data_IF_315447513773
#
_entry.id   IF_315447513773
#
_cell.length_a   1.000
_cell.length_b   1.000
_cell.length_c   1.000
_cell.angle_alpha   90.00
_cell.angle_beta   90.00
_cell.angle_gamma   90.00
#
_symmetry.space_group_name_H-M   'P 1'
#
loop_
_entity.id
_entity.type
_entity.pdbx_description
1 polymer ?
#
# COMPACT_ATOMS: atom_id res chain seq x y z
N UNK A 1 -26.50 12.33 0.93
CA UNK A 1 -25.08 12.31 1.92
C UNK A 1 -24.41 10.61 1.40
N UNK A 2 -22.95 10.02 0.84
CA UNK A 2 -22.91 9.02 1.41
C UNK A 2 -22.87 8.04 2.28
N UNK A 3 -24.26 7.36 2.87
CA UNK A 3 -24.46 6.09 4.17
C UNK A 3 -23.17 5.80 5.17
N UNK A 4 -22.16 5.32 4.12
CA UNK A 4 -20.80 4.88 4.27
C UNK A 4 -20.21 5.48 4.94
N UNK A 5 -20.32 6.82 5.05
CA UNK A 5 -19.61 7.75 6.29
C UNK A 5 -19.66 7.36 7.27
N UNK A 6 -20.89 7.10 8.55
CA UNK A 6 -21.38 7.01 9.24
C UNK A 6 -20.10 5.51 9.79
N UNK A 7 -19.67 4.45 8.86
CA UNK A 7 -19.15 3.14 9.22
C UNK A 7 -17.98 3.33 9.48
N UNK A 8 -17.54 4.49 9.55
CA UNK A 8 -16.00 4.96 8.78
C UNK A 8 -15.18 5.20 10.85
N UNK A 9 -14.38 4.54 10.58
CA UNK A 9 -13.65 4.79 12.33
C UNK A 9 -12.79 6.12 12.78
N UNK A 10 -12.86 6.48 13.76
CA UNK A 10 -12.05 7.54 13.97
C UNK A 10 -10.82 7.09 13.57
N UNK A 11 -9.67 8.30 13.30
CA UNK A 11 -8.42 8.18 12.69
C UNK A 11 -7.57 7.41 14.14
N UNK A 12 -6.58 6.27 13.62
CA UNK A 12 -6.03 5.53 14.76
C UNK A 12 -5.01 6.62 15.73
N UNK A 13 -4.74 7.55 14.99
CA UNK A 13 -3.30 8.56 16.07
C UNK A 13 -4.35 9.71 17.12
N UNK A 14 -5.68 9.75 16.58
CA UNK A 14 -6.48 10.69 17.33
C UNK A 14 -6.65 9.63 18.35
N UNK A 15 -7.06 8.04 18.34
CA UNK A 15 -7.53 7.95 19.44
C UNK A 15 -6.36 7.62 20.79
N UNK A 16 -4.75 7.55 19.70
CA UNK A 16 -3.40 7.19 20.31
C UNK A 16 -3.57 8.03 21.06
N UNK A 17 -3.63 9.39 20.83
CA UNK A 17 -3.68 10.83 21.41
C UNK A 17 -4.59 10.79 22.97
N UNK A 18 -6.22 10.26 22.53
CA UNK A 18 -6.89 10.17 23.62
C UNK A 18 -6.02 9.20 24.60
N UNK A 19 -5.70 7.93 24.68
CA UNK A 19 -5.09 7.18 25.24
C UNK A 19 -4.40 7.85 26.16
N UNK A 20 -3.35 8.28 25.57
CA UNK A 20 -1.95 9.36 26.25
C UNK A 20 -2.36 10.48 27.16
N UNK A 21 -3.81 10.72 26.95
CA UNK A 21 -4.07 12.08 27.51
C UNK A 21 -3.90 11.70 28.67
N UNK A 22 -3.48 12.95 29.68
CA UNK A 22 -3.50 12.90 31.35
C UNK A 22 -2.18 12.12 31.66
N UNK A 23 -1.59 11.33 30.87
CA UNK A 23 -0.34 11.03 31.13
C UNK A 23 1.36 11.56 30.94
N UNK A 24 1.61 11.72 32.05
CA UNK A 24 2.66 12.67 31.81
C UNK A 24 4.22 11.59 31.92
N UNK A 25 5.07 11.61 31.21
CA UNK A 25 6.12 10.80 31.30
C UNK A 25 6.96 11.36 32.33
N UNK A 26 8.09 10.31 32.88
CA UNK A 26 8.80 10.71 33.70
C UNK A 26 10.07 11.61 32.83
N UNK A 27 9.89 13.00 33.69
CA UNK A 27 10.72 14.15 33.40
C UNK A 27 12.42 13.70 32.88
N UNK A 28 12.48 12.91 33.54
CA UNK A 28 14.47 12.39 33.78
C UNK A 28 14.68 11.82 32.21
N UNK A 29 13.68 11.35 31.81
CA UNK A 29 13.81 10.50 30.26
C UNK A 29 13.23 11.48 28.98
N UNK A 30 13.93 11.17 28.03
CA UNK A 30 13.72 11.62 26.97
C UNK A 30 12.54 10.81 26.34
N UNK A 31 11.61 12.00 25.67
CA UNK A 31 10.85 11.12 24.62
C UNK A 31 11.28 10.71 23.61
N UNK A 32 11.24 9.25 22.87
CA UNK A 32 11.13 8.75 21.85
C UNK A 32 9.85 8.36 21.19
N UNK A 33 9.97 9.13 20.04
CA UNK A 33 8.64 8.67 18.78
C UNK A 33 8.78 7.41 17.72
N UNK A 34 8.31 6.40 18.47
CA UNK A 34 8.12 4.91 18.06
C UNK A 34 6.75 5.02 16.79
N UNK A 35 5.75 5.86 17.25
CA UNK A 35 4.28 6.50 16.53
C UNK A 35 4.17 6.42 14.76
N UNK A 36 5.36 6.86 14.30
CA UNK A 36 5.04 6.98 12.84
C UNK A 36 6.94 6.68 12.31
N UNK A 37 6.69 5.87 11.23
CA UNK A 37 7.86 5.40 10.23
C UNK A 37 8.29 5.81 9.44
N UNK A 38 9.13 7.23 10.27
CA UNK A 38 9.38 8.22 8.98
C UNK A 38 10.98 8.51 8.89
N UNK A 39 11.81 8.31 8.13
CA UNK A 39 13.08 8.59 8.14
C UNK A 39 13.86 9.54 8.13
N UNK A 40 14.39 10.11 9.28
CA UNK A 40 14.95 11.13 9.81
C UNK A 40 16.58 11.91 8.86
N UNK A 41 16.97 10.33 8.32
CA UNK A 41 17.87 10.94 7.45
C UNK A 41 17.88 12.28 6.29
N UNK A 42 19.13 13.12 5.99
CA UNK A 42 18.69 14.14 5.17
C UNK A 42 19.10 13.34 3.52
N UNK A 43 17.86 14.45 2.86
CA UNK A 43 17.46 13.57 1.48
C UNK A 43 19.32 13.97 0.48
N UNK A 44 19.44 13.09 0.02
CA UNK A 44 20.46 13.22 -1.06
C UNK A 44 20.61 14.23 -1.63
N UNK A 45 21.83 15.00 -1.81
CA UNK A 45 22.22 16.79 -2.17
C UNK A 45 22.05 16.39 -3.92
N UNK A 46 21.59 15.19 -4.89
CA UNK A 46 21.74 15.58 -6.07
C UNK A 46 19.91 15.56 -6.03
N UNK A 47 19.33 14.88 -5.24
CA UNK A 47 17.53 15.15 -5.53
C UNK A 47 17.35 16.53 -5.10
N UNK A 48 17.77 16.89 -4.47
CA UNK A 48 17.92 18.87 -3.85
C UNK A 48 18.12 19.69 -5.09
N UNK A 49 19.40 19.11 -5.20
CA UNK A 49 20.30 19.40 -6.81
C UNK A 49 18.73 19.50 -8.00
N UNK A 50 18.54 19.10 -8.32
CA UNK A 50 17.32 18.28 -9.11
C UNK A 50 16.28 18.84 -9.36
N UNK A 51 15.89 19.10 -8.09
CA UNK A 51 14.40 20.08 -7.40
C UNK A 51 14.88 21.34 -8.20
N UNK A 52 16.13 22.46 -7.69
CA UNK A 52 16.31 23.21 -7.78
C UNK A 52 16.69 23.54 -9.10
N UNK A 53 17.39 22.83 -9.78
CA UNK A 53 17.10 22.89 -11.37
C UNK A 53 16.08 23.07 -12.45
N UNK A 54 15.36 22.38 -11.74
CA UNK A 54 13.53 22.61 -12.39
C UNK A 54 12.64 23.10 -11.43
N UNK A 55 12.89 24.16 -10.87
CA UNK A 55 12.20 24.69 -11.03
C UNK A 55 11.08 25.47 -11.00
N UNK A 56 11.25 26.16 -12.26
CA UNK A 56 10.71 26.86 -13.13
C UNK A 56 9.49 25.91 -13.65
N UNK A 57 9.77 24.65 -13.65
CA UNK A 57 8.34 24.12 -14.80
C UNK A 57 7.28 24.14 -13.51
N UNK A 58 7.25 24.02 -12.56
CA UNK A 58 6.36 23.96 -11.50
C UNK A 58 4.79 24.70 -11.74
N UNK A 59 5.14 25.54 -12.56
CA UNK A 59 4.08 27.22 -13.46
C UNK A 59 3.46 26.14 -14.36
N UNK A 60 3.86 24.84 -14.99
CA UNK A 60 3.06 24.11 -15.79
C UNK A 60 2.25 23.48 -15.48
N UNK A 61 1.32 23.56 -16.13
CA UNK A 61 -0.17 22.52 -15.64
C UNK A 61 0.00 21.12 -15.78
N UNK A 62 0.29 20.20 -14.94
CA UNK A 62 0.76 18.60 -15.00
C UNK A 62 -0.32 18.05 -16.09
N UNK A 63 0.07 17.20 -17.03
CA UNK A 63 -0.72 15.89 -17.44
C UNK A 63 -1.41 14.91 -16.78
N UNK A 64 -2.45 14.62 -17.26
CA UNK A 64 -3.57 13.31 -16.22
C UNK A 64 -2.83 12.53 -16.26
N UNK A 65 -1.57 11.76 -17.13
CA UNK A 65 -0.85 10.91 -17.14
C UNK A 65 0.38 11.19 -16.47
N UNK A 66 0.79 11.98 -16.03
CA UNK A 66 2.20 12.50 -15.61
C UNK A 66 3.21 12.61 -16.86
N UNK A 67 4.48 13.04 -16.98
CA UNK A 67 4.97 13.07 -17.87
C UNK A 67 5.86 11.89 -18.34
N UNK A 68 5.76 11.49 -19.98
CA UNK A 68 6.54 10.11 -20.31
C UNK A 68 7.94 9.74 -19.79
N UNK A 69 8.49 10.97 -19.30
CA UNK A 69 9.95 10.98 -19.10
C UNK A 69 10.27 9.95 -17.78
N UNK A 70 9.27 10.69 -16.98
CA UNK A 70 9.06 9.90 -15.39
C UNK A 70 8.48 8.39 -15.67
N UNK A 71 7.52 8.07 -16.20
CA UNK A 71 6.65 7.17 -16.77
C UNK A 71 7.76 5.82 -17.22
N UNK A 72 8.51 6.29 -18.17
CA UNK A 72 10.14 5.59 -19.09
C UNK A 72 11.07 4.96 -17.12
N UNK A 73 11.05 5.92 -16.86
CA UNK A 73 12.42 5.76 -15.52
C UNK A 73 11.19 4.82 -14.64
N UNK A 74 10.19 5.33 -14.36
CA UNK A 74 9.53 4.07 -13.56
C UNK A 74 9.46 2.09 -14.13
N UNK A 75 9.17 2.38 -15.39
CA UNK A 75 8.84 1.07 -15.76
C UNK A 75 10.44 0.53 -15.89
N UNK A 76 11.53 1.59 -16.52
CA UNK A 76 13.24 1.03 -16.17
C UNK A 76 13.76 0.14 -14.88
N UNK A 77 13.06 1.67 -13.86
CA UNK A 77 13.30 0.89 -12.55
C UNK A 77 12.94 -0.26 -12.16
N UNK A 78 11.20 -0.55 -12.43
CA UNK A 78 10.21 -2.34 -12.09
C UNK A 78 11.43 -3.34 -12.60
N UNK A 79 11.47 -2.79 -14.47
CA UNK A 79 12.36 -4.57 -14.82
C UNK A 79 13.73 -4.62 -14.38
N UNK A 80 14.53 -3.66 -14.05
CA UNK A 80 15.88 -4.14 -13.25
C UNK A 80 15.61 -4.27 -11.71
N UNK A 81 14.67 -3.81 -11.04
CA UNK A 81 14.64 -3.98 -9.62
C UNK A 81 13.94 -4.84 -9.69
N UNK A 82 12.64 -5.61 -10.44
CA UNK A 82 12.29 -7.63 -10.02
C UNK A 82 12.74 -8.16 -11.01
N UNK A 83 13.97 -7.51 -12.17
CA UNK A 83 14.37 -8.72 -13.24
C UNK A 83 13.25 -9.35 -14.51
N UNK A 84 12.45 -8.29 -14.24
CA UNK A 84 11.14 -8.05 -15.16
C UNK A 84 11.83 -8.47 -16.88
N UNK A 85 11.42 -9.27 -17.77
CA UNK A 85 11.58 -9.64 -19.16
C UNK A 85 11.55 -8.13 -19.88
N UNK A 86 12.34 -7.50 -20.77
CA UNK A 86 12.16 -6.59 -21.80
C UNK A 86 10.75 -6.47 -22.11
N UNK A 87 10.49 -5.08 -22.32
CA UNK A 87 9.21 -4.54 -22.67
C UNK A 87 8.28 -5.18 -22.14
N UNK A 88 8.05 -6.30 -21.04
CA UNK A 88 6.99 -6.66 -20.08
C UNK A 88 5.93 -5.30 -19.45
N UNK A 89 6.54 -4.08 -19.22
CA UNK A 89 6.62 -3.08 -18.88
C UNK A 89 6.31 -1.80 -19.68
N UNK A 90 5.11 -1.09 -20.24
CA UNK A 90 5.40 -0.25 -21.06
C UNK A 90 4.61 1.08 -20.41
N UNK A 91 5.45 2.04 -20.71
CA UNK A 91 5.47 3.22 -19.64
C UNK A 91 3.89 4.23 -20.18
N UNK A 92 3.38 3.62 -21.69
CA UNK A 92 2.20 4.38 -21.98
C UNK A 92 1.18 3.67 -21.71
N UNK A 93 0.65 2.56 -20.90
CA UNK A 93 -0.10 1.60 -20.63
C UNK A 93 -0.03 1.16 -19.39
N UNK A 94 1.53 0.99 -18.40
CA UNK A 94 1.38 0.09 -17.21
C UNK A 94 1.72 1.02 -16.10
N UNK A 95 2.03 2.41 -16.51
CA UNK A 95 2.28 3.39 -15.73
C UNK A 95 1.43 4.51 -15.39
N UNK A 96 1.06 4.77 -14.24
CA UNK A 96 0.49 6.37 -13.67
C UNK A 96 0.75 6.90 -12.61
N UNK A 97 1.51 7.75 -12.75
CA UNK A 97 2.18 8.79 -11.59
C UNK A 97 1.00 9.04 -10.89
N UNK A 98 1.24 9.25 -9.33
CA UNK A 98 0.40 9.71 -8.51
C UNK A 98 0.73 10.61 -7.52
N UNK A 99 0.20 11.83 -6.68
CA UNK A 99 0.51 12.57 -6.02
C UNK A 99 0.53 11.46 -4.78
N UNK A 100 1.26 10.26 -4.19
CA UNK A 100 1.37 9.46 -2.94
C UNK A 100 0.05 8.36 -3.30
N UNK A 101 0.70 7.28 -2.53
CA UNK A 101 0.39 6.18 -2.84
C UNK A 101 -0.81 6.18 -2.03
N UNK A 102 -1.40 6.75 -0.64
CA UNK A 102 -3.08 7.10 -0.06
C UNK A 102 -3.87 7.32 -1.16
N UNK A 103 -3.69 8.53 -1.70
CA UNK A 103 -4.88 8.62 -2.93
C UNK A 103 -4.82 7.92 -4.16
N UNK A 104 -3.66 7.10 -4.19
CA UNK A 104 -3.98 6.11 -5.31
C UNK A 104 -4.61 4.99 -4.71
N UNK A 105 -4.28 4.18 -3.65
CA UNK A 105 -5.21 3.14 -2.98
C UNK A 105 -6.56 3.61 -2.86
N UNK A 106 -6.80 4.71 -2.08
CA UNK A 106 -8.21 5.17 -2.10
C UNK A 106 -9.23 5.62 -3.59
N UNK A 107 -8.78 6.23 -4.95
CA UNK A 107 -9.11 5.91 -6.08
C UNK A 107 -9.21 4.83 -7.17
N UNK A 108 -8.09 3.74 -6.58
CA UNK A 108 -8.20 2.78 -7.17
C UNK A 108 -9.32 1.79 -6.49
N UNK A 109 -9.35 1.84 -5.59
CA UNK A 109 -10.37 1.01 -4.54
C UNK A 109 -12.12 1.48 -4.99
N UNK A 110 -12.01 3.12 -5.14
CA UNK A 110 -13.45 3.71 -6.10
C UNK A 110 -13.83 3.07 -7.00
N UNK A 111 -12.37 2.63 -8.38
CA UNK A 111 -12.74 2.49 -9.46
C UNK A 111 -13.15 1.05 -9.75
N UNK A 112 -12.49 0.30 -8.74
CA UNK A 112 -12.31 -1.02 -8.77
C UNK A 112 -13.33 -2.16 -8.45
N UNK A 113 -14.03 -1.48 -7.46
CA UNK A 113 -15.25 -2.52 -6.52
C UNK A 113 -16.55 -1.67 -7.37
N UNK A 114 -17.53 -2.78 -7.49
CA UNK A 114 -18.77 -2.78 -7.92
C UNK A 114 -19.34 -2.77 -6.84
N UNK A 115 -19.94 -2.05 -5.82
CA UNK A 115 -20.79 -2.31 -4.87
C UNK A 115 -22.67 -3.16 -5.19
N UNK A 116 -22.85 -2.95 -6.78
CA UNK A 116 -24.11 -3.72 -6.82
C UNK A 116 -23.91 -5.39 -6.53
N UNK A 117 -22.52 -5.39 -6.73
CA UNK A 117 -22.32 -7.41 -6.45
C UNK A 117 -21.66 -8.08 -5.44
N UNK A 118 -22.57 -7.19 -4.20
CA UNK A 118 -22.40 -7.84 -2.71
C UNK A 118 -20.80 -7.68 -2.28
N UNK A 119 -19.90 -6.59 -2.74
CA UNK A 119 -18.65 -6.23 -2.94
C UNK A 119 -17.43 -6.82 -1.83
N UNK A 120 -16.64 -7.48 -1.64
CA UNK A 120 -15.75 -7.56 -0.69
C UNK A 120 -14.55 -7.85 -0.83
N UNK A 121 -13.74 -6.71 -0.15
CA UNK A 121 -12.73 -6.27 -0.05
C UNK A 121 -11.72 -7.13 1.01
N UNK A 122 -10.80 -8.08 0.93
CA UNK A 122 -9.79 -9.08 1.44
C UNK A 122 -8.81 -7.73 1.85
N UNK A 123 -8.79 -7.53 3.39
CA UNK A 123 -7.18 -7.27 3.54
C UNK A 123 -6.51 -7.66 5.02
N UNK A 124 -4.90 -7.65 5.13
CA UNK A 124 -4.33 -7.52 6.46
C UNK A 124 -5.42 -6.92 7.46
N UNK A 125 -4.84 -7.63 9.03
CA UNK A 125 -4.78 -7.26 10.16
C UNK A 125 -3.95 -7.35 10.87
N UNK A 126 -3.18 -6.28 11.97
CA UNK A 126 -3.48 -4.83 11.18
C UNK A 126 -3.11 -4.00 10.24
N UNK A 127 -3.22 -3.17 9.93
CA UNK A 127 -3.33 -2.69 8.36
C UNK A 127 -3.38 -0.88 8.36
N UNK A 128 -3.04 -0.50 6.90
CA UNK A 128 -3.00 0.69 6.93
C UNK A 128 -4.79 1.25 6.60
N UNK A 129 -5.17 1.95 7.44
CA UNK A 129 -6.29 2.68 7.56
C UNK A 129 -6.94 2.71 6.34
N UNK A 130 -6.12 2.86 5.36
CA UNK A 130 -6.82 3.53 3.75
C UNK A 130 -7.10 2.21 3.27
N UNK A 131 -7.25 1.45 3.37
CA UNK A 131 -7.67 0.07 3.17
C UNK A 131 -9.04 -0.30 3.58
N UNK A 132 -9.44 0.02 4.65
CA UNK A 132 -10.81 -0.06 5.54
C UNK A 132 -11.74 1.22 4.91
N UNK A 133 -10.96 2.50 5.11
CA UNK A 133 -11.80 3.52 4.67
C UNK A 133 -12.32 3.66 3.12
N UNK A 134 -10.88 3.50 2.26
CA UNK A 134 -11.52 3.35 0.80
C UNK A 134 -12.50 2.52 0.37
N UNK A 135 -12.33 0.96 1.10
CA UNK A 135 -13.44 -0.30 0.70
C UNK A 135 -14.71 0.32 1.34
N UNK A 136 -15.02 0.61 2.61
CA UNK A 136 -16.27 1.35 2.97
C UNK A 136 -16.68 2.18 1.94
N UNK A 137 -16.27 3.24 2.10
CA UNK A 137 -16.76 4.67 1.13
C UNK A 137 -16.74 3.66 -0.33
N UNK A 138 -16.62 3.08 -1.24
CA UNK A 138 -16.42 2.46 -2.46
C UNK A 138 -18.16 1.43 -2.14
N UNK A 139 -18.38 1.39 -0.64
CA UNK A 139 -19.65 0.37 -0.58
C UNK A 139 -19.15 -1.39 -0.76
N UNK A 140 -18.19 -1.54 -0.30
CA UNK A 140 -17.86 -3.07 -0.22
C UNK A 140 -17.79 -3.22 1.59
N UNK A 141 -17.92 -4.35 1.58
CA UNK A 141 -17.96 -5.32 3.24
C UNK A 141 -16.22 -5.53 3.22
N UNK A 142 -15.96 -6.09 4.30
CA UNK A 142 -14.21 -6.04 4.64
C UNK A 142 -14.15 -7.90 5.40
N UNK A 143 -13.05 -8.74 4.76
CA UNK A 143 -12.84 -9.74 5.34
C UNK A 143 -11.04 -9.31 5.76
N UNK A 144 -10.84 -9.47 6.77
CA UNK A 144 -9.76 -9.24 7.64
C UNK A 144 -8.64 -10.67 7.86
N UNK A 145 -7.45 -10.40 7.52
CA UNK A 145 -6.60 -11.73 7.62
C UNK A 145 -5.53 -11.14 8.90
N UNK A 146 -5.81 -11.88 9.78
CA UNK A 146 -5.05 -11.73 11.39
C UNK A 146 -3.41 -12.21 11.04
N UNK A 147 -2.48 -10.46 11.15
CA UNK A 147 -1.44 -10.98 10.64
C UNK A 147 -0.53 -11.38 12.48
N UNK A 148 -0.58 -12.82 12.61
CA UNK A 148 0.22 -12.67 14.20
C UNK A 148 1.42 -13.03 14.07
N UNK A 149 2.24 -13.56 15.30
CA UNK A 149 2.80 -13.90 15.46
C UNK A 149 3.15 -15.30 15.17
N UNK A 150 2.42 -16.40 15.36
CA UNK A 150 1.91 -17.29 15.10
C UNK A 150 2.18 -17.54 13.30
N UNK A 151 1.78 -16.73 12.50
CA UNK A 151 2.36 -16.25 11.33
C UNK A 151 3.05 -16.04 10.53
N UNK A 152 4.05 -15.35 11.87
CA UNK A 152 4.81 -14.26 11.46
C UNK A 152 4.76 -13.21 10.37
N UNK A 153 3.50 -13.17 11.13
CA UNK A 153 3.00 -11.27 10.33
C UNK A 153 2.47 -11.43 9.31
N UNK A 154 2.11 -12.50 8.85
CA UNK A 154 2.14 -12.48 6.98
C UNK A 154 0.55 -13.09 6.79
N UNK A 155 -0.33 -12.49 6.07
CA UNK A 155 -1.50 -12.97 5.81
C UNK A 155 -1.92 -14.81 5.14
N UNK A 156 -2.44 -15.41 6.19
CA UNK A 156 -2.51 -16.75 5.72
C UNK A 156 -4.01 -16.82 4.47
N UNK A 157 -3.36 -16.58 3.11
CA UNK A 157 -4.71 -16.68 2.18
C UNK A 157 -5.59 -18.30 2.47
N UNK A 158 -4.56 -19.14 2.40
CA UNK A 158 -5.32 -20.56 2.94
C UNK A 158 -6.55 -20.76 3.83
N UNK A 159 -6.78 -20.02 4.98
CA UNK A 159 -7.46 -20.42 5.97
C UNK A 159 -8.85 -19.12 5.60
N UNK A 160 -8.73 -18.71 3.99
CA UNK A 160 -10.08 -18.25 3.93
C UNK A 160 -10.94 -18.69 3.21
N UNK A 161 -12.20 -19.22 3.47
CA UNK A 161 -13.10 -19.58 3.07
C UNK A 161 -13.80 -19.33 1.54
N UNK A 162 -13.91 -20.44 0.67
CA UNK A 162 -13.92 -20.23 -0.88
C UNK A 162 -15.50 -19.35 -0.47
N UNK A 163 -16.24 -19.01 0.22
CA UNK A 163 -17.79 -18.06 -0.44
C UNK A 163 -17.20 -16.78 0.22
N UNK A 164 -16.03 -16.22 0.40
CA UNK A 164 -14.99 -15.01 0.91
C UNK A 164 -14.44 -14.60 -0.60
N UNK A 165 -13.69 -15.51 -1.03
CA UNK A 165 -13.12 -15.13 -2.36
C UNK A 165 -14.08 -15.38 -3.54
N UNK A 166 -15.26 -15.76 -3.65
CA UNK A 166 -16.48 -15.41 -4.81
C UNK A 166 -17.07 -14.10 -4.62
N UNK A 167 -17.06 -13.89 -3.24
CA UNK A 167 -17.28 -12.23 -3.14
C UNK A 167 -16.17 -11.39 -3.51
N UNK A 168 -14.73 -11.73 -3.23
CA UNK A 168 -13.46 -10.95 -3.44
C UNK A 168 -13.41 -9.78 -4.66
N UNK A 169 -13.52 -9.27 -4.55
CA UNK A 169 -13.01 -7.50 -5.81
C UNK A 169 -12.10 -7.56 -6.12
N UNK A 170 -11.51 -7.16 -4.15
CA UNK A 170 -10.13 -6.65 -4.53
C UNK A 170 -9.53 -7.27 -3.32
N UNK A 171 -7.90 -7.75 -3.21
CA UNK A 171 -7.10 -8.42 -2.17
C UNK A 171 -6.53 -7.12 -2.13
N UNK A 172 -6.24 -6.95 -0.69
CA UNK A 172 -4.98 -5.83 -0.59
C UNK A 172 -3.77 -6.39 0.35
N UNK A 173 -2.83 -6.19 -0.39
CA UNK A 173 -1.99 -7.03 0.34
C UNK A 173 -0.15 -5.80 0.63
N UNK A 174 0.08 -5.76 1.38
CA UNK A 174 1.56 -4.93 1.52
C UNK A 174 2.60 -6.04 2.43
N UNK A 175 3.60 -5.59 1.40
CA UNK A 175 4.74 -6.37 1.77
C UNK A 175 6.19 -5.14 1.09
N UNK A 176 7.12 -5.37 2.04
CA UNK A 176 7.03 -5.57 3.35
C UNK A 176 5.96 -4.72 3.90
N UNK A 177 5.13 -5.56 5.49
CA UNK A 177 3.81 -5.24 6.02
C UNK A 177 3.72 -4.03 6.79
N UNK A 178 3.16 -3.55 6.45
CA UNK A 178 2.86 -2.03 8.19
C UNK A 178 1.69 -2.37 8.63
N UNK A 179 1.99 -2.66 9.88
CA UNK A 179 3.14 -1.99 10.70
C UNK A 179 4.31 -3.16 10.70
N UNK A 180 4.16 -4.20 10.74
CA UNK A 180 5.04 -6.00 11.35
C UNK A 180 6.25 -5.42 10.26
N UNK A 181 6.73 -5.51 9.13
CA UNK A 181 7.76 -5.42 8.68
C UNK A 181 8.27 -6.50 8.14
N UNK A 182 7.07 -7.40 7.53
CA UNK A 182 6.89 -8.75 7.90
C UNK A 182 6.66 -8.86 5.92
N UNK A 183 7.60 -10.02 5.01
CA UNK A 183 7.67 -9.73 3.91
C UNK A 183 7.26 -11.16 3.43
N UNK A 184 6.64 -10.97 2.63
CA UNK A 184 5.72 -12.67 1.68
C UNK A 184 6.85 -12.76 0.78
N UNK A 185 6.70 -14.19 0.94
CA UNK A 185 7.78 -14.73 -0.16
C UNK A 185 7.47 -14.71 -1.44
N UNK A 186 7.83 -15.16 -2.42
CA UNK A 186 7.63 -15.53 -3.92
C UNK A 186 6.40 -16.95 -4.00
N UNK A 187 6.42 -17.21 -3.40
CA UNK A 187 5.53 -18.86 -2.83
C UNK A 187 3.72 -18.23 -2.69
N UNK A 188 4.01 -17.44 -1.51
CA UNK A 188 2.78 -16.87 -1.00
C UNK A 188 1.98 -15.82 -1.95
N UNK A 189 3.23 -14.72 -2.60
CA UNK A 189 2.66 -14.01 -3.69
C UNK A 189 2.10 -14.86 -4.99
N UNK A 190 2.66 -16.12 -5.29
CA UNK A 190 2.10 -17.02 -6.27
C UNK A 190 0.90 -17.81 -5.83
N UNK A 191 0.64 -18.07 -4.91
CA UNK A 191 -1.10 -18.61 -4.04
C UNK A 191 -1.56 -17.50 -4.40
N UNK A 192 -1.32 -16.05 -3.84
CA UNK A 192 -2.14 -14.81 -4.26
C UNK A 192 -2.92 -14.33 -5.86
N UNK A 193 -1.70 -14.55 -6.65
CA UNK A 193 -1.85 -14.77 -8.00
C UNK A 193 -3.03 -15.82 -8.59
N UNK A 194 -2.56 -17.25 -7.88
CA UNK A 194 -3.16 -18.11 -8.24
C UNK A 194 -4.74 -17.96 -7.94
N UNK A 195 -5.30 -17.59 -6.45
CA UNK A 195 -6.21 -17.28 -6.55
C UNK A 195 -6.98 -15.80 -6.96
N UNK A 196 -6.32 -15.32 -7.40
CA UNK A 196 -7.12 -14.00 -8.04
C UNK A 196 -7.42 -14.37 -9.46
N UNK A 197 -6.77 -15.40 -10.12
CA UNK A 197 -6.99 -16.39 -11.02
C UNK A 197 -8.05 -16.83 -11.24
N UNK A 198 -8.08 -17.93 -10.26
CA UNK A 198 -9.17 -18.48 -9.48
C UNK A 198 -10.36 -18.00 -9.55
N UNK A 199 -10.51 -17.04 -8.69
CA UNK A 199 -12.24 -16.33 -8.44
C UNK A 199 -12.01 -15.15 -9.06
N UNK A 200 -11.52 -14.59 -9.83
CA UNK A 200 -11.11 -13.40 -10.89
C UNK A 200 -11.67 -11.62 -9.89
N UNK A 201 -10.93 -11.48 -9.05
CA UNK A 201 -10.31 -10.36 -8.42
C UNK A 201 -9.28 -9.65 -8.73
N UNK A 202 -9.11 -8.48 -8.22
CA UNK A 202 -7.81 -7.86 -8.16
C UNK A 202 -6.88 -7.69 -7.50
N UNK A 203 -5.72 -8.07 -7.20
CA UNK A 203 -4.85 -7.64 -6.17
C UNK A 203 -4.20 -6.21 -6.75
N UNK A 204 -4.21 -5.45 -5.05
CA UNK A 204 -3.38 -4.44 -4.92
C UNK A 204 -2.46 -4.55 -4.12
N UNK A 205 -0.99 -4.47 -4.88
CA UNK A 205 0.16 -4.78 -4.03
C UNK A 205 0.49 -3.60 -3.57
N UNK A 206 0.45 -3.43 -2.44
CA UNK A 206 1.44 -1.89 -1.39
C UNK A 206 2.85 -2.04 -0.96
N UNK A 207 3.59 -1.71 -2.15
CA UNK A 207 5.19 -1.90 -1.95
C UNK A 207 5.71 -0.71 -1.68
N UNK A 208 5.02 0.15 -1.10
CA UNK A 208 6.03 1.32 -0.74
C UNK A 208 7.28 1.65 0.64
N UNK A 209 7.64 -0.28 0.39
CA UNK A 209 8.90 -0.30 1.77
C UNK A 209 9.39 -1.20 0.66
N UNK A 210 9.45 -1.53 -0.76
CA UNK A 210 10.29 -2.44 -1.48
C UNK A 210 11.78 -2.18 -0.97
N UNK A 211 12.16 -0.97 -1.33
CA UNK A 211 13.41 -0.58 -0.84
C UNK A 211 13.86 -0.15 0.56
N UNK A 212 13.22 -0.78 1.44
CA UNK A 212 14.02 -0.57 3.04
C UNK A 212 14.19 -2.37 3.28
N UNK A 213 15.25 -2.60 3.08
CA UNK A 213 15.76 -3.73 3.39
C UNK A 213 17.46 -3.75 4.38
N UNK A 214 17.99 -4.89 4.96
CA UNK A 214 18.99 -4.84 5.12
C UNK A 214 20.03 -5.48 4.21
N UNK A 215 19.71 -6.43 4.09
CA UNK A 215 20.80 -6.85 2.91
C UNK A 215 20.22 -7.24 1.66
N UNK A 216 21.17 -6.39 0.53
CA UNK A 216 21.16 -6.05 -0.61
C UNK A 216 21.01 -7.54 -1.52
N UNK A 217 21.56 -8.58 -1.30
CA UNK A 217 21.35 -9.74 -1.73
C UNK A 217 20.58 -10.82 -1.92
N UNK A 218 19.30 -10.06 -0.86
CA UNK A 218 17.82 -10.89 -0.62
C UNK A 218 17.24 -9.55 -0.51
N UNK A 219 16.81 -8.47 -1.51
CA UNK A 219 15.52 -7.42 -1.66
C UNK A 219 14.23 -8.04 -1.77
N UNK A 220 13.30 -7.86 -0.81
CA UNK A 220 11.87 -8.09 -1.06
C UNK A 220 10.97 -8.73 -2.27
N UNK A 221 11.01 -9.43 -2.81
CA UNK A 221 9.87 -9.72 -3.88
C UNK A 221 8.53 -8.81 -4.16
N UNK A 222 8.36 -8.61 -5.28
CA UNK A 222 7.46 -8.25 -5.59
C UNK A 222 6.40 -9.00 -5.98
N UNK A 223 5.03 -8.26 -6.32
CA UNK A 223 3.90 -8.81 -7.36
C UNK A 223 3.80 -8.15 -9.01
#
# INVERSE_FOLDING_TARGET
MNPNLDLLHRYPFERLSDLKAGIAPPAHLAPIALSIGEPKHQSPAFVKQALIDNIDQIAVYPTTKGGLALRQAIAQWCQTRFTLPTDSLSAATNVLPVTGTREALFAFSQAMIDSQRNALVVAPNPFYQIYEGAALLAGAELHFLDCTANNGFIPDLSTVPAEIWQRCQLLQICTPGNPSGAVMSIEQLQQAIALADQYDFIIASDECYSEIYLDEQTPPPGI
#
